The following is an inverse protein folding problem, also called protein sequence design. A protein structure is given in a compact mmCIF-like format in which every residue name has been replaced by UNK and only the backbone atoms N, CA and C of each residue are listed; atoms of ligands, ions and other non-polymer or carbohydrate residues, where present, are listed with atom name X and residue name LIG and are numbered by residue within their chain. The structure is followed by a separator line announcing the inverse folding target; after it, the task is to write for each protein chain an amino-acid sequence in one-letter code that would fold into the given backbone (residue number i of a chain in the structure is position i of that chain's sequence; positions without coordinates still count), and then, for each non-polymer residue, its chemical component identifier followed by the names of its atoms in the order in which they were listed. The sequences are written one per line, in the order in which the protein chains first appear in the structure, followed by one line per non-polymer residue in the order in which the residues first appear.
data_IF_103008686756
#
_entry.id   IF_103008686756
#
_cell.length_a   1.000
_cell.length_b   1.000
_cell.length_c   1.000
_cell.angle_alpha   90.00
_cell.angle_beta   90.00
_cell.angle_gamma   90.00
#
_symmetry.space_group_name_H-M   'P 1'
#
loop_
_entity.id
_entity.type
_entity.pdbx_description
1 polymer ?
#
# COMPACT_ATOMS: atom_id res chain seq x y z
N UNK A 1 -30.51 7.11 36.85
CA UNK A 1 -30.59 8.18 37.82
C UNK A 1 -29.57 8.33 38.54
N UNK A 2 -28.25 8.67 38.58
CA UNK A 2 -27.52 9.13 39.51
C UNK A 2 -26.82 10.77 39.11
N UNK A 3 -27.07 11.62 39.65
CA UNK A 3 -25.69 12.69 39.01
C UNK A 3 -24.63 12.78 39.17
N UNK A 4 -23.60 13.32 38.58
CA UNK A 4 -22.39 14.63 39.69
C UNK A 4 -21.63 15.14 38.52
N UNK A 5 -22.00 16.67 38.62
CA UNK A 5 -21.09 17.48 37.48
C UNK A 5 -20.02 17.62 38.96
N UNK A 6 -18.81 18.64 38.20
CA UNK A 6 -17.90 19.56 38.75
C UNK A 6 -17.64 20.42 37.71
N UNK A 7 -18.43 21.85 38.04
CA UNK A 7 -17.51 22.70 37.26
C UNK A 7 -16.73 24.05 38.31
N UNK A 8 -15.68 24.38 38.01
CA UNK A 8 -15.14 25.48 39.13
C UNK A 8 -13.33 25.33 38.88
N UNK A 9 -12.36 26.02 38.93
CA UNK A 9 -12.55 27.86 38.56
C UNK A 9 -11.13 28.14 38.18
N UNK A 10 -11.35 28.96 37.89
CA UNK A 10 -9.86 29.76 37.54
C UNK A 10 -9.11 30.16 38.39
N UNK A 11 -7.38 30.28 38.03
CA UNK A 11 -6.69 30.88 39.22
C UNK A 11 -5.41 31.25 38.38
N UNK A 12 -5.20 32.45 38.81
CA UNK A 12 -4.24 33.26 37.78
C UNK A 12 -2.84 33.29 38.76
N UNK A 13 -1.57 33.54 38.14
CA UNK A 13 -0.48 33.63 38.67
C UNK A 13 0.27 34.47 38.54
N UNK A 14 0.70 35.87 38.15
CA UNK A 14 1.55 36.61 37.62
C UNK A 14 3.07 36.51 38.27
N UNK A 15 3.99 36.89 37.71
CA UNK A 15 5.03 36.51 37.79
C UNK A 15 6.44 36.80 36.93
N UNK A 16 6.81 37.64 36.36
CA UNK A 16 7.86 38.12 34.85
C UNK A 16 9.29 37.77 35.31
N UNK A 17 9.91 37.32 34.68
CA UNK A 17 11.21 37.60 34.57
C UNK A 17 11.97 37.30 32.89
N UNK A 18 12.02 38.70 32.81
CA UNK A 18 12.49 39.11 31.30
C UNK A 18 13.82 38.09 31.05
N UNK A 19 14.23 37.90 29.61
CA UNK A 19 15.62 37.98 29.24
C UNK A 19 15.25 39.10 27.96
N UNK A 20 16.17 39.88 27.81
CA UNK A 20 16.46 40.36 26.65
C UNK A 20 17.36 39.36 25.45
N UNK A 21 16.88 39.43 24.19
CA UNK A 21 17.05 38.59 22.98
C UNK A 21 16.84 39.44 22.19
N UNK A 22 17.68 40.04 21.30
CA UNK A 22 17.31 41.00 20.01
C UNK A 22 16.27 40.20 18.98
N UNK A 23 15.21 41.30 18.12
CA UNK A 23 14.70 40.76 16.84
C UNK A 23 15.71 41.13 16.31
N UNK A 24 15.78 40.07 15.02
CA UNK A 24 16.21 40.51 14.12
C UNK A 24 15.22 39.89 13.00
N UNK A 25 14.36 40.72 12.47
CA UNK A 25 13.48 40.74 11.31
C UNK A 25 14.21 40.73 9.74
N UNK A 26 14.03 39.70 9.17
CA UNK A 26 14.99 39.62 8.09
C UNK A 26 13.71 38.95 7.47
N UNK A 27 13.62 38.87 6.12
CA UNK A 27 12.71 38.78 5.36
C UNK A 27 12.61 37.48 5.18
N UNK A 28 11.69 36.52 5.05
CA UNK A 28 11.25 35.76 4.26
C UNK A 28 11.00 36.03 2.48
N UNK A 29 11.48 34.71 1.87
CA UNK A 29 10.76 34.55 0.43
C UNK A 29 10.19 33.27 0.39
N UNK A 30 9.06 33.16 0.12
CA UNK A 30 8.24 31.80 -0.16
C UNK A 30 8.66 31.11 -1.65
N UNK A 31 8.63 29.60 -1.17
CA UNK A 31 8.59 28.86 -2.39
C UNK A 31 9.82 28.71 -3.32
N UNK A 32 9.91 27.28 -3.89
CA UNK A 32 9.95 26.48 -4.97
C UNK A 32 11.01 27.13 -5.76
N UNK A 33 12.22 26.68 -5.87
CA UNK A 33 12.20 24.93 -6.61
C UNK A 33 13.80 24.35 -6.09
N UNK A 34 13.69 22.91 -5.78
CA UNK A 34 14.86 22.18 -5.65
C UNK A 34 14.65 21.18 -6.23
N UNK A 35 14.87 21.53 -8.01
CA UNK A 35 15.29 20.39 -8.26
C UNK A 35 16.36 20.13 -8.64
N UNK A 36 17.19 19.31 -7.55
CA UNK A 36 18.29 18.65 -7.64
C UNK A 36 18.25 17.16 -7.92
N UNK A 37 19.04 15.99 -8.91
CA UNK A 37 19.00 14.93 -9.25
C UNK A 37 20.03 14.55 -8.13
N UNK A 38 19.07 13.73 -7.15
CA UNK A 38 19.97 12.75 -5.81
C UNK A 38 21.01 11.86 -6.71
N UNK A 39 22.24 12.05 -6.66
CA UNK A 39 23.23 11.79 -7.43
C UNK A 39 23.23 10.15 -6.63
N UNK A 40 23.66 8.89 -7.51
CA UNK A 40 23.84 8.09 -7.35
C UNK A 40 25.02 7.56 -6.04
N UNK A 41 24.60 7.05 -4.97
CA UNK A 41 26.07 7.08 -3.96
C UNK A 41 26.73 5.95 -4.77
N UNK A 42 28.69 6.44 -4.90
CA UNK A 42 29.12 5.48 -5.22
C UNK A 42 29.41 4.56 -4.16
N UNK A 43 28.97 3.01 -4.51
CA UNK A 43 29.66 1.81 -3.73
C UNK A 43 28.66 1.24 -3.67
N UNK A 44 26.95 1.47 -4.44
CA UNK A 44 26.10 0.19 -4.57
C UNK A 44 26.20 -0.75 -5.38
N UNK A 45 27.40 -0.82 -6.19
CA UNK A 45 27.38 -1.80 -7.34
C UNK A 45 27.88 -3.52 -6.71
N UNK A 46 28.16 -3.94 -5.87
CA UNK A 46 28.69 -5.20 -4.91
C UNK A 46 27.59 -5.86 -5.12
N UNK A 47 26.12 -5.68 -4.68
CA UNK A 47 25.29 -6.64 -4.19
C UNK A 47 24.00 -6.55 -4.67
N UNK A 48 24.11 -5.73 -6.23
CA UNK A 48 22.84 -5.71 -7.10
C UNK A 48 22.73 -6.49 -7.87
N UNK A 49 23.64 -8.20 -7.94
CA UNK A 49 22.66 -9.28 -7.80
C UNK A 49 22.42 -10.44 -7.12
N UNK A 50 22.24 -10.37 -5.93
CA UNK A 50 21.15 -10.58 -5.43
C UNK A 50 19.86 -10.47 -4.45
N UNK A 51 20.04 -9.00 -4.72
CA UNK A 51 18.70 -8.06 -4.45
C UNK A 51 17.52 -8.23 -5.67
N UNK A 52 18.13 -8.83 -7.03
CA UNK A 52 17.69 -8.94 -8.12
C UNK A 52 16.93 -10.14 -8.78
N UNK A 53 17.06 -11.07 -8.21
CA UNK A 53 16.24 -12.77 -7.98
C UNK A 53 15.14 -13.20 -7.50
N UNK A 54 14.94 -12.19 -6.64
CA UNK A 54 13.73 -12.24 -5.70
C UNK A 54 12.66 -11.30 -5.37
N UNK A 55 12.52 -10.35 -6.06
CA UNK A 55 12.09 -8.83 -5.62
C UNK A 55 10.29 -8.82 -5.82
N UNK A 56 9.96 -10.09 -4.63
CA UNK A 56 8.33 -9.91 -5.15
C UNK A 56 7.84 -9.05 -4.15
N UNK A 57 6.79 -8.48 -4.98
CA UNK A 57 6.15 -6.93 -4.27
C UNK A 57 4.89 -7.50 -3.52
N UNK A 58 4.53 -6.90 -2.85
CA UNK A 58 3.02 -6.86 -1.95
C UNK A 58 3.02 -7.99 -1.00
N UNK A 59 2.13 -8.17 0.12
CA UNK A 59 1.08 -8.44 -0.62
C UNK A 59 -0.21 -7.22 -1.03
N UNK A 60 -0.93 -7.47 -1.82
CA UNK A 60 -1.52 -6.60 -2.22
C UNK A 60 -2.86 -7.24 -2.28
N UNK A 61 -3.88 -5.98 -2.16
CA UNK A 61 -5.56 -6.42 -3.04
C UNK A 61 -5.50 -6.21 -4.04
N UNK A 62 -6.18 -6.31 -5.19
CA UNK A 62 -6.69 -5.78 -6.24
C UNK A 62 -8.11 -5.09 -5.94
N UNK A 63 -7.98 -4.42 -6.03
CA UNK A 63 -9.20 -2.94 -5.45
C UNK A 63 -9.95 -2.61 -7.06
N UNK A 64 -11.31 -2.33 -7.24
CA UNK A 64 -11.99 -1.71 -8.22
C UNK A 64 -12.64 -1.06 -7.39
N UNK A 65 -12.27 0.51 -8.28
CA UNK A 65 -12.72 1.98 -7.84
C UNK A 65 -13.79 1.83 -7.87
N UNK A 66 -14.78 1.15 -8.72
CA UNK A 66 -15.93 1.28 -9.10
C UNK A 66 -16.87 1.01 -8.06
N UNK A 67 -16.79 -0.90 -8.00
CA UNK A 67 -17.52 -1.57 -7.23
C UNK A 67 -17.25 -1.17 -5.97
N UNK A 68 -16.20 -0.62 -5.04
CA UNK A 68 -15.53 -0.68 -4.24
C UNK A 68 -14.90 -2.45 -3.40
N UNK A 69 -14.98 -3.29 -4.19
CA UNK A 69 -14.40 -4.87 -4.17
C UNK A 69 -13.06 -4.76 -4.24
N UNK A 70 -12.53 -6.27 -3.23
CA UNK A 70 -11.34 -6.76 -4.25
C UNK A 70 -11.21 -8.38 -4.91
N UNK A 71 -10.42 -8.47 -5.92
CA UNK A 71 -10.30 -9.79 -6.18
C UNK A 71 -10.63 -10.99 -5.21
N UNK A 72 -11.14 -11.71 -5.06
CA UNK A 72 -11.65 -13.12 -4.08
C UNK A 72 -11.72 -14.13 -5.32
N UNK A 73 -11.12 -14.94 -4.52
CA UNK A 73 -11.40 -16.06 -5.03
C UNK A 73 -12.28 -16.89 -3.92
N UNK A 74 -13.21 -17.92 -4.28
CA UNK A 74 -14.42 -18.83 -3.73
C UNK A 74 -14.46 -18.84 -2.43
N UNK A 75 -14.60 -18.48 -1.22
CA UNK A 75 -15.00 -19.03 0.03
C UNK A 75 -13.40 -18.21 0.80
N UNK A 76 -12.90 -19.08 1.46
CA UNK A 76 -11.81 -18.64 2.62
C UNK A 76 -10.22 -19.35 2.16
N UNK A 77 -10.61 -20.75 0.91
CA UNK A 77 -9.59 -21.55 0.88
C UNK A 77 -9.31 -20.83 0.03
N UNK A 78 -7.65 -21.52 -0.46
CA UNK A 78 -6.52 -21.45 -1.67
C UNK A 78 -7.03 -21.37 -3.12
N UNK A 79 -8.91 -22.38 -3.12
CA UNK A 79 -9.47 -22.35 -4.18
C UNK A 79 -8.19 -23.50 -5.47
N UNK A 80 -8.31 -23.19 -6.71
CA UNK A 80 -8.23 -24.45 -7.45
C UNK A 80 -7.43 -23.68 -9.26
N UNK A 81 -6.65 -24.66 -9.31
CA UNK A 81 -6.15 -24.34 -11.07
C UNK A 81 -7.64 -23.92 -12.04
N UNK A 82 -7.91 -23.11 -12.65
CA UNK A 82 -8.88 -22.76 -13.39
C UNK A 82 -10.42 -22.70 -12.44
N UNK A 83 -9.87 -22.46 -11.23
CA UNK A 83 -10.89 -21.64 -10.72
C UNK A 83 -11.42 -20.78 -10.85
N UNK A 84 -12.46 -20.02 -10.21
CA UNK A 84 -12.89 -18.63 -10.91
C UNK A 84 -12.34 -17.29 -9.33
N UNK A 85 -11.92 -16.21 -10.26
CA UNK A 85 -11.96 -14.73 -9.47
C UNK A 85 -13.33 -14.31 -9.32
N UNK A 86 -13.35 -13.79 -8.42
CA UNK A 86 -14.62 -12.91 -7.96
C UNK A 86 -14.53 -11.41 -7.62
N UNK A 87 -15.27 -10.97 -7.66
CA UNK A 87 -15.51 -9.62 -6.41
C UNK A 87 -16.21 -9.31 -5.56
N UNK A 88 -15.26 -9.21 -3.88
CA UNK A 88 -16.17 -9.21 -2.51
C UNK A 88 -15.65 -8.30 -2.05
N UNK A 89 -15.98 -8.19 -0.79
CA UNK A 89 -15.80 -6.70 -0.01
C UNK A 89 -14.10 -7.39 1.09
N UNK A 90 -13.32 -6.14 0.66
CA UNK A 90 -12.15 -6.36 0.70
C UNK A 90 -11.96 -7.02 2.20
N UNK A 91 -11.22 -8.10 2.00
CA UNK A 91 -10.22 -8.70 3.47
C UNK A 91 -9.26 -8.40 3.42
N UNK A 92 -8.05 -7.80 3.86
CA UNK A 92 -6.48 -8.03 3.78
C UNK A 92 -5.90 -8.55 4.50
N UNK A 93 -6.68 -9.70 5.38
CA UNK A 93 -6.25 -10.60 6.28
C UNK A 93 -5.80 -11.90 5.54
N UNK A 94 -5.15 -12.63 6.30
CA UNK A 94 -4.26 -13.88 5.99
C UNK A 94 -5.42 -15.36 6.13
N UNK A 95 -6.27 -14.98 6.75
CA UNK A 95 -7.55 -15.72 6.59
C UNK A 95 -8.48 -15.94 5.21
N UNK A 96 -8.79 -15.05 5.11
CA UNK A 96 -9.31 -14.66 3.46
C UNK A 96 -8.00 -14.84 2.37
N UNK A 97 -8.44 -14.63 1.00
CA UNK A 97 -7.37 -15.31 0.16
C UNK A 97 -7.65 -14.65 -0.92
N UNK A 98 -7.88 -12.81 -0.72
CA UNK A 98 -8.24 -12.09 -1.17
C UNK A 98 -6.41 -10.89 -1.46
N UNK A 99 -5.58 -11.75 -1.01
CA UNK A 99 -4.14 -11.06 -1.11
C UNK A 99 -3.25 -11.80 -2.20
N UNK A 100 -2.68 -10.64 -3.12
CA UNK A 100 -1.69 -11.13 -4.29
C UNK A 100 -0.50 -10.26 -4.30
N UNK A 101 0.63 -11.06 -4.80
CA UNK A 101 2.18 -10.67 -4.83
C UNK A 101 2.17 -10.05 -6.59
N UNK A 102 2.97 -9.16 -6.75
CA UNK A 102 3.44 -9.68 -8.04
C UNK A 102 4.77 -10.16 -8.13
N UNK A 103 5.25 -10.92 -8.43
CA UNK A 103 6.16 -11.33 -9.01
C UNK A 103 6.85 -11.18 -10.32
N UNK A 104 8.02 -10.59 -10.62
CA UNK A 104 8.61 -9.88 -11.89
C UNK A 104 9.09 -11.01 -12.21
N UNK A 105 9.08 -10.88 -14.03
CA UNK A 105 9.50 -11.51 -14.77
C UNK A 105 10.68 -10.64 -15.35
N UNK A 106 11.76 -11.14 -15.93
CA UNK A 106 13.16 -10.35 -16.44
C UNK A 106 12.50 -9.76 -17.70
N UNK A 107 11.43 -9.68 -18.02
CA UNK A 107 10.82 -8.83 -19.46
C UNK A 107 9.89 -7.75 -18.96
N UNK A 108 10.01 -7.25 -18.10
CA UNK A 108 9.31 -6.28 -17.31
C UNK A 108 8.53 -6.31 -17.27
N UNK A 109 7.58 -7.44 -17.06
CA UNK A 109 6.15 -7.60 -16.44
C UNK A 109 6.41 -8.15 -15.19
N UNK A 110 5.06 -8.20 -14.61
CA UNK A 110 5.18 -9.55 -13.67
C UNK A 110 4.21 -10.58 -13.49
N UNK A 111 3.81 -11.87 -12.89
CA UNK A 111 3.07 -12.77 -12.61
C UNK A 111 2.19 -11.86 -11.40
N UNK A 112 0.85 -11.87 -11.48
CA UNK A 112 0.04 -11.44 -10.61
C UNK A 112 -0.48 -12.80 -9.84
N UNK A 113 0.25 -13.46 -8.36
CA UNK A 113 0.04 -14.53 -7.71
C UNK A 113 -0.30 -14.69 -6.20
N UNK A 114 -1.60 -15.18 -6.13
CA UNK A 114 -2.78 -15.24 -5.33
C UNK A 114 -1.58 -15.58 -3.95
N UNK A 115 -1.67 -15.64 -2.87
CA UNK A 115 -0.67 -15.45 -1.42
C UNK A 115 -0.95 -16.73 -1.04
N UNK A 116 -2.58 -17.37 -1.36
CA UNK A 116 -2.69 -18.30 -0.09
C UNK A 116 -2.91 -19.77 -1.19
N UNK A 117 -2.93 -19.77 -2.19
CA UNK A 117 -2.82 -20.38 -3.10
C UNK A 117 -1.35 -20.79 -4.13
N UNK A 118 -0.52 -19.99 -4.31
CA UNK A 118 0.81 -19.87 -5.32
C UNK A 118 0.26 -20.10 -6.43
N UNK A 119 -0.88 -19.73 -6.79
CA UNK A 119 -1.54 -20.08 -8.16
C UNK A 119 -1.24 -18.76 -9.03
N UNK A 120 -0.89 -18.67 -10.22
CA UNK A 120 -1.10 -17.27 -11.21
C UNK A 120 -2.28 -16.94 -11.33
N UNK A 121 -2.39 -15.57 -11.32
CA UNK A 121 -3.86 -15.08 -12.53
C UNK A 121 -4.14 -15.22 -13.82
N UNK A 122 -4.68 -15.95 -14.11
CA UNK A 122 -5.19 -16.43 -15.64
C UNK A 122 -6.56 -15.83 -16.16
N UNK A 123 -6.93 -15.70 -17.52
CA UNK A 123 -7.76 -15.63 -18.63
C UNK A 123 -8.62 -16.75 -18.52
N UNK A 124 -9.06 -17.01 -18.33
CA UNK A 124 -10.37 -17.97 -18.88
C UNK A 124 -10.16 -18.16 -20.90
N UNK A 125 -10.40 -19.55 -21.31
CA UNK A 125 -10.83 -19.68 -22.23
C UNK A 125 -9.30 -20.26 -23.04
N UNK A 126 -9.13 -20.15 -24.51
CA UNK A 126 -7.87 -20.28 -25.46
C UNK A 126 -7.07 -19.16 -26.16
N UNK A 127 -6.36 -19.28 -26.02
CA UNK A 127 -5.44 -18.02 -26.28
C UNK A 127 -5.17 -16.49 -25.88
N UNK A 128 -6.69 -15.65 -26.62
CA UNK A 128 -6.51 -14.69 -25.55
C UNK A 128 -7.93 -14.44 -24.78
N UNK A 129 -8.79 -15.65 -24.67
CA UNK A 129 -10.02 -14.95 -23.79
C UNK A 129 -10.94 -14.60 -24.48
N UNK A 130 -11.37 -13.39 -25.16
CA UNK A 130 -12.10 -13.22 -26.32
C UNK A 130 -12.28 -11.62 -25.23
N UNK A 131 -13.67 -10.96 -25.37
CA UNK A 131 -14.01 -9.77 -24.95
C UNK A 131 -14.70 -10.32 -23.57
N UNK A 132 -14.47 -9.93 -22.69
CA UNK A 132 -15.72 -10.28 -21.18
C UNK A 132 -14.74 -11.66 -20.57
N UNK A 133 -13.33 -12.14 -21.15
CA UNK A 133 -13.21 -13.11 -20.64
C UNK A 133 -13.07 -13.27 -19.12
N UNK A 134 -13.55 -14.25 -18.13
CA UNK A 134 -13.60 -14.43 -16.81
C UNK A 134 -11.79 -14.39 -16.34
N UNK A 135 -11.40 -14.06 -15.18
CA UNK A 135 -10.62 -14.20 -14.46
C UNK A 135 -10.70 -15.34 -13.61
N UNK A 136 -9.44 -16.27 -13.89
CA UNK A 136 -9.57 -17.56 -12.97
C UNK A 136 -8.03 -17.27 -12.35
N UNK A 137 -8.19 -18.69 -11.59
CA UNK A 137 -6.70 -19.15 -11.03
C UNK A 137 -6.13 -20.26 -11.59
#
# INVERSE_FOLDING_TARGET
MSRKSFAGTAGAALGAAAVLGALSFGTAPAARAATEPHAAVPGQAANASAANASATYGPYLLYNTVTAKCADIPDFGAGRINGPVNEYTCNGTSADNQQFWLLPRGNGGSWVVNLKSGLCLDVDGVRTGGNDARLTL
#
